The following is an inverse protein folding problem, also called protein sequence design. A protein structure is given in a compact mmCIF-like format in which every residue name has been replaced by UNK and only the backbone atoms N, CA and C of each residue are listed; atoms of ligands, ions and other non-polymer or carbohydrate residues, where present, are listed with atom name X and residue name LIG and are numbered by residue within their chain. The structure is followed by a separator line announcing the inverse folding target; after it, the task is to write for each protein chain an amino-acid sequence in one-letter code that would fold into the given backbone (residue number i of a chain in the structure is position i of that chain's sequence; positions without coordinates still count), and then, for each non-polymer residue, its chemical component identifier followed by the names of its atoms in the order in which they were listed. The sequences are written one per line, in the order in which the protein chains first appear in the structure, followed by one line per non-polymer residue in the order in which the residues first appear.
data_IF_434767030713
#
_entry.id   IF_434767030713
#
_cell.length_a   1.000
_cell.length_b   1.000
_cell.length_c   1.000
_cell.angle_alpha   90.00
_cell.angle_beta   90.00
_cell.angle_gamma   90.00
#
_symmetry.space_group_name_H-M   'P 1'
#
loop_
_entity.id
_entity.type
_entity.pdbx_description
1 polymer ?
#
# COMPACT_ATOMS: atom_id res chain seq x y z
N UNK A 1 -10.26 -19.53 -0.81
CA UNK A 1 -9.96 -19.16 -2.21
C UNK A 1 -8.32 -18.24 -2.47
N UNK A 2 -8.75 -17.48 -2.04
CA UNK A 2 -7.91 -16.11 -2.19
C UNK A 2 -6.55 -16.11 -1.25
N UNK A 3 -6.86 -16.32 -0.23
CA UNK A 3 -5.54 -16.60 0.52
C UNK A 3 -4.17 -17.22 0.00
N UNK A 4 -4.52 -18.37 -0.63
CA UNK A 4 -3.61 -19.27 -1.15
C UNK A 4 -2.91 -18.39 -2.57
N UNK A 5 -3.26 -17.66 -3.33
CA UNK A 5 -2.78 -17.11 -4.73
C UNK A 5 -2.23 -15.34 -4.26
N UNK A 6 -2.51 -15.07 -2.79
CA UNK A 6 -1.76 -14.25 -2.27
C UNK A 6 -0.51 -14.57 -2.28
N UNK A 7 -0.50 -15.57 -1.11
CA UNK A 7 0.72 -16.56 0.22
C UNK A 7 1.23 -16.82 -0.89
N UNK A 8 1.10 -17.49 -1.97
CA UNK A 8 2.04 -18.16 -2.82
C UNK A 8 2.86 -17.17 -3.91
N UNK A 9 2.10 -15.80 -4.28
CA UNK A 9 2.87 -14.83 -5.25
C UNK A 9 4.09 -14.29 -4.51
N UNK A 10 5.15 -14.29 -5.90
CA UNK A 10 6.36 -13.69 -5.76
C UNK A 10 6.57 -12.47 -5.75
N UNK A 11 6.05 -11.74 -7.01
CA UNK A 11 5.65 -10.66 -7.36
C UNK A 11 5.11 -10.09 -7.56
N UNK A 12 4.37 -8.64 -7.63
CA UNK A 12 3.07 -7.84 -7.91
C UNK A 12 3.64 -6.28 -8.46
N UNK A 13 2.86 -5.62 -8.77
CA UNK A 13 3.41 -4.26 -8.76
C UNK A 13 2.32 -3.59 -8.25
N UNK A 14 2.07 -2.24 -7.67
CA UNK A 14 1.12 -1.49 -6.79
C UNK A 14 0.91 -0.19 -7.25
N UNK A 15 -0.22 0.19 -7.50
CA UNK A 15 -0.84 1.92 -7.28
C UNK A 15 -0.88 2.27 -6.29
N UNK A 16 -0.80 3.07 -5.49
CA UNK A 16 -2.07 3.71 -4.17
C UNK A 16 -2.73 5.35 -4.40
N UNK A 17 -3.81 5.24 -4.89
CA UNK A 17 -4.54 6.97 -5.28
C UNK A 17 -5.46 7.04 -3.84
N UNK A 18 -5.68 8.38 -4.01
CA UNK A 18 -6.56 9.05 -2.72
C UNK A 18 -7.32 9.46 -3.43
N UNK A 19 -9.21 9.77 -2.54
CA UNK A 19 -9.93 10.72 -3.17
C UNK A 19 -10.40 11.49 -1.81
N UNK A 20 -9.89 12.89 -1.53
CA UNK A 20 -10.77 13.21 -0.68
C UNK A 20 -9.66 13.14 1.05
N UNK A 21 -8.20 12.96 0.06
CA UNK A 21 -7.60 12.35 1.29
C UNK A 21 -6.36 11.97 1.13
N UNK A 22 -5.05 11.72 1.74
CA UNK A 22 -3.71 11.42 1.28
C UNK A 22 -3.14 10.45 2.85
N UNK A 23 -2.06 9.77 2.39
CA UNK A 23 -1.37 8.98 3.79
C UNK A 23 -0.37 9.93 4.28
N UNK A 24 -0.77 10.16 5.87
CA UNK A 24 0.40 11.04 6.64
C UNK A 24 1.26 10.17 6.59
N UNK A 25 2.46 10.50 7.15
CA UNK A 25 3.92 9.69 7.22
C UNK A 25 4.37 10.32 8.51
N UNK A 26 5.52 10.12 9.71
CA UNK A 26 6.19 10.50 10.49
C UNK A 26 7.27 11.63 9.57
N UNK A 27 6.88 13.13 10.20
CA UNK A 27 7.69 14.51 9.57
C UNK A 27 7.18 15.30 8.94
N UNK A 28 5.58 15.34 8.97
CA UNK A 28 4.79 16.14 8.13
C UNK A 28 4.78 15.49 6.57
N UNK A 29 5.24 14.53 6.25
CA UNK A 29 5.03 13.96 4.51
C UNK A 29 3.41 13.02 4.49
N UNK A 30 2.89 14.10 3.49
CA UNK A 30 1.79 13.33 3.12
C UNK A 30 1.83 12.53 1.78
N UNK A 31 1.91 11.36 1.88
CA UNK A 31 1.30 10.70 0.34
C UNK A 31 0.40 11.18 -0.37
N UNK A 32 0.40 12.25 -1.74
CA UNK A 32 -0.89 11.79 -2.86
C UNK A 32 -0.68 10.73 -3.00
N UNK A 33 0.01 10.26 -3.83
CA UNK A 33 -0.11 9.25 -5.10
C UNK A 33 1.69 8.35 -4.16
N UNK A 34 1.17 6.99 -4.96
CA UNK A 34 2.51 6.37 -5.01
C UNK A 34 2.36 5.09 -5.80
N UNK A 35 3.34 4.30 -6.72
CA UNK A 35 3.51 3.19 -7.11
C UNK A 35 4.93 2.38 -6.10
N UNK A 36 4.69 1.33 -6.95
CA UNK A 36 6.00 0.59 -6.81
C UNK A 36 5.97 -0.59 -7.29
N UNK A 37 6.87 -1.61 -6.96
CA UNK A 37 7.32 -3.03 -7.52
C UNK A 37 7.71 -4.08 -5.81
N UNK A 38 7.06 -5.02 -6.20
CA UNK A 38 7.19 -5.62 -4.92
C UNK A 38 7.40 -7.17 -5.46
N UNK A 39 8.88 -7.59 -4.59
CA UNK A 39 9.22 -9.12 -4.95
C UNK A 39 9.65 -9.44 -3.27
N UNK A 40 9.00 -10.60 -2.85
CA UNK A 40 8.76 -11.27 -1.92
C UNK A 40 10.08 -12.13 -1.65
N UNK A 41 10.80 -11.79 -0.59
CA UNK A 41 10.66 -11.34 0.80
C UNK A 41 10.53 -10.08 1.37
N UNK A 42 11.85 -9.53 0.65
CA UNK A 42 12.78 -8.30 0.77
C UNK A 42 12.89 -7.33 -0.46
N UNK A 43 12.42 -7.41 -1.46
CA UNK A 43 12.40 -6.27 -2.42
C UNK A 43 11.08 -5.25 -2.43
N UNK A 44 11.65 -3.99 -2.36
CA UNK A 44 10.30 -2.94 -2.50
C UNK A 44 10.94 -1.93 -3.37
N UNK A 45 10.17 -1.14 -4.49
CA UNK A 45 10.45 -0.08 -4.93
C UNK A 45 9.42 0.71 -4.60
N UNK A 46 9.76 1.90 -4.51
CA UNK A 46 8.55 3.00 -4.22
C UNK A 46 8.47 3.99 -5.03
N UNK A 47 7.87 5.03 -5.81
CA UNK A 47 7.67 6.18 -6.56
C UNK A 47 6.68 6.75 -5.66
N UNK A 48 6.88 7.54 -5.17
CA UNK A 48 6.17 8.60 -4.34
C UNK A 48 5.69 9.96 -4.52
N UNK A 49 4.41 10.51 -4.83
CA UNK A 49 4.35 12.17 -4.90
C UNK A 49 3.64 12.20 -3.08
N UNK A 50 4.54 13.50 -3.21
CA UNK A 50 4.52 13.64 -1.20
C UNK A 50 4.33 15.22 -1.45
N UNK A 51 3.23 15.85 -0.39
CA UNK A 51 3.12 16.56 0.31
C UNK A 51 3.78 17.15 1.55
N UNK A 52 5.03 18.14 1.31
CA UNK A 52 5.53 18.58 2.81
C UNK A 52 5.71 19.96 2.84
N UNK A 53 5.18 20.83 3.33
CA UNK A 53 4.59 22.05 3.72
C UNK A 53 4.17 22.69 2.76
N UNK A 54 3.36 22.53 2.05
CA UNK A 54 2.75 23.09 0.90
C UNK A 54 3.46 22.59 -0.61
N UNK A 55 4.66 22.13 -0.60
CA UNK A 55 5.02 21.86 -1.66
C UNK A 55 5.28 20.11 -1.93
N UNK A 56 5.37 19.95 -3.37
CA UNK A 56 5.11 18.68 -4.28
C UNK A 56 6.53 18.12 -3.90
N UNK A 57 6.57 17.22 -3.33
CA UNK A 57 8.34 16.39 -3.65
C UNK A 57 7.86 15.04 -4.12
N UNK A 58 8.87 14.57 -5.36
CA UNK A 58 8.77 13.41 -5.87
C UNK A 58 9.88 12.47 -5.21
N UNK A 59 9.82 11.65 -4.44
CA UNK A 59 10.60 10.58 -3.52
C UNK A 59 10.67 9.26 -4.19
N UNK A 60 11.94 8.78 -4.53
CA UNK A 60 11.81 7.64 -5.29
C UNK A 60 12.68 6.67 -3.83
N UNK A 61 12.27 4.81 -3.48
CA UNK A 61 12.63 4.54 -2.57
C UNK A 61 13.16 3.03 -3.01
N UNK A 62 13.94 2.58 -2.41
CA UNK A 62 14.60 1.35 -2.79
C UNK A 62 14.91 0.27 -1.70
N UNK A 63 14.28 -0.81 -1.31
CA UNK A 63 15.03 -1.71 -0.28
C UNK A 63 15.64 -2.69 -1.22
N UNK A 64 16.74 -3.09 -0.70
CA UNK A 64 17.40 -4.68 -1.56
C UNK A 64 17.60 -5.58 0.09
N UNK A 65 17.15 -6.37 0.49
CA UNK A 65 17.36 -7.39 1.72
C UNK A 65 17.92 -6.68 2.91
N UNK A 66 18.85 -6.02 3.25
CA UNK A 66 19.08 -5.40 4.32
C UNK A 66 19.97 -3.50 4.25
N UNK A 67 19.41 -3.13 2.87
CA UNK A 67 20.30 -2.15 2.07
C UNK A 67 19.15 -1.43 1.72
N UNK A 68 19.09 0.04 1.92
CA UNK A 68 17.90 0.85 1.33
C UNK A 68 18.35 2.14 1.13
N UNK A 69 18.01 2.41 -0.12
CA UNK A 69 18.10 4.31 -0.53
C UNK A 69 17.23 5.13 -0.97
N UNK A 70 16.68 6.06 -0.78
CA UNK A 70 16.13 6.99 -1.17
C UNK A 70 16.58 8.01 -2.10
N UNK A 71 16.19 8.58 -2.95
CA UNK A 71 16.58 9.49 -3.69
C UNK A 71 16.29 11.45 -3.34
N UNK A 72 17.75 12.09 -3.37
CA UNK A 72 17.83 13.63 -2.59
C UNK A 72 16.42 14.46 -3.50
N UNK A 73 15.36 14.93 -2.23
CA UNK A 73 14.20 15.56 -3.23
C UNK A 73 14.72 16.40 -3.86
N UNK A 74 16.28 17.00 -4.40
CA UNK A 74 16.88 18.38 -4.67
C UNK A 74 17.58 17.95 -5.69
N UNK A 75 18.92 16.79 -5.57
CA UNK A 75 19.55 16.62 -6.51
C UNK A 75 18.71 15.21 -7.19
N UNK A 76 17.52 14.54 -7.35
CA UNK A 76 17.72 13.27 -7.00
C UNK A 76 18.47 12.33 -7.60
N UNK A 77 19.29 11.86 -6.88
CA UNK A 77 20.15 10.95 -6.69
C UNK A 77 20.16 9.91 -6.01
N UNK A 78 20.56 9.02 -5.93
CA UNK A 78 20.46 8.32 -4.73
C UNK A 78 21.29 8.42 -4.06
N UNK A 79 20.64 7.98 -2.66
CA UNK A 79 21.20 7.64 -1.59
C UNK A 79 21.14 6.73 -0.41
N UNK A 80 22.29 5.68 -0.21
CA UNK A 80 22.18 4.77 0.82
C UNK A 80 21.69 5.95 2.52
N UNK A 81 20.87 4.86 2.71
CA UNK A 81 19.83 5.71 3.84
C UNK A 81 19.89 4.15 5.01
N UNK A 82 20.24 5.02 6.25
CA UNK A 82 19.25 3.86 7.16
C UNK A 82 18.55 3.48 7.30
N UNK A 83 17.72 2.72 7.86
CA UNK A 83 16.77 2.11 8.23
C UNK A 83 15.78 2.91 9.30
N UNK A 84 16.11 3.93 10.31
CA UNK A 84 16.05 4.88 11.21
C UNK A 84 15.80 6.49 10.12
N UNK A 85 16.49 6.69 9.43
CA UNK A 85 15.89 7.55 8.15
C UNK A 85 15.46 7.17 7.21
N UNK A 86 14.40 6.69 7.40
CA UNK A 86 13.27 5.58 6.21
C UNK A 86 12.24 6.62 6.88
N UNK A 87 11.29 7.69 5.58
CA UNK A 87 10.20 7.89 6.13
C UNK A 87 9.23 6.65 6.20
N UNK A 88 9.27 5.76 5.15
CA UNK A 88 8.71 4.30 4.85
C UNK A 88 8.80 3.64 6.38
N UNK A 89 9.91 3.56 6.93
CA UNK A 89 9.87 2.20 7.49
C UNK A 89 9.06 1.47 8.36
N UNK A 90 7.76 2.33 8.78
CA UNK A 90 6.97 1.45 9.35
C UNK A 90 5.97 1.26 8.30
N UNK A 91 5.88 1.40 7.17
CA UNK A 91 5.16 0.91 5.94
C UNK A 91 5.55 -0.50 5.52
N UNK A 92 4.86 -1.54 5.36
CA UNK A 92 5.43 -2.94 5.00
C UNK A 92 4.33 -3.18 3.52
N UNK A 93 4.51 -2.62 2.44
CA UNK A 93 3.37 -3.00 1.52
C UNK A 93 4.09 -4.55 1.08
N UNK A 94 5.32 -4.77 1.22
CA UNK A 94 4.79 -6.52 1.41
C UNK A 94 3.52 -7.38 1.74
N UNK A 95 3.37 -6.88 2.75
CA UNK A 95 2.74 -7.95 3.76
C UNK A 95 0.91 -7.50 3.48
N UNK A 96 0.84 -6.53 3.00
CA UNK A 96 -0.99 -5.67 2.75
C UNK A 96 -1.42 -6.87 3.10
N UNK A 97 -1.61 -7.29 1.77
CA UNK A 97 -2.83 -8.19 1.49
C UNK A 97 -3.08 -9.75 2.59
N UNK A 98 -2.06 -10.17 2.62
CA UNK A 98 -1.75 -10.85 3.84
C UNK A 98 -2.49 -10.53 5.40
N UNK A 99 -1.93 -8.99 5.92
CA UNK A 99 -2.53 -8.67 6.49
C UNK A 99 -3.75 -8.15 6.64
N UNK A 100 -4.47 -7.70 5.67
CA UNK A 100 -6.20 -7.59 5.40
C UNK A 100 -6.74 -8.84 5.17
N UNK A 101 -6.18 -9.57 4.57
CA UNK A 101 -7.37 -11.02 4.21
C UNK A 101 -6.73 -11.71 5.42
N UNK A 102 -6.24 -11.42 6.58
CA UNK A 102 -6.07 -12.32 7.98
C UNK A 102 -7.14 -11.69 8.89
N UNK A 103 -7.48 -10.31 8.54
CA UNK A 103 -8.09 -9.62 9.59
C UNK A 103 -9.60 -8.97 8.85
N UNK A 104 -10.18 -9.47 7.33
CA UNK A 104 -11.26 -8.72 7.43
C UNK A 104 -12.41 -9.63 7.98
N UNK A 105 -13.39 -8.58 8.38
CA UNK A 105 -14.95 -8.97 8.96
C UNK A 105 -16.13 -9.06 8.00
N UNK A 106 -16.86 -9.65 8.59
CA UNK A 106 -18.29 -9.44 7.36
C UNK A 106 -18.22 -9.64 6.05
N UNK A 107 -17.11 -10.58 5.60
CA UNK A 107 -16.69 -10.30 4.17
C UNK A 107 -18.34 -10.79 3.51
N UNK A 108 -18.89 -10.21 2.31
CA UNK A 108 -19.67 -10.82 1.66
C UNK A 108 -19.43 -10.41 0.34
N UNK A 109 -20.03 -11.45 -0.68
CA UNK A 109 -19.65 -11.38 -2.33
C UNK A 109 -20.92 -10.27 -2.76
N UNK A 110 -20.83 -8.94 -3.54
CA UNK A 110 -21.97 -8.09 -3.73
C UNK A 110 -22.27 -8.49 -5.31
N UNK A 111 -21.27 -8.68 -5.91
CA UNK A 111 -21.17 -9.29 -7.55
C UNK A 111 -20.58 -10.20 -7.41
N UNK A 112 -21.05 -11.04 -8.47
CA UNK A 112 -20.19 -12.24 -8.85
C UNK A 112 -19.99 -12.67 -10.73
N UNK A 113 -19.31 -12.36 -11.54
CA UNK A 113 -19.33 -12.65 -13.15
C UNK A 113 -18.72 -13.18 -13.69
N UNK A 114 -18.28 -14.60 -14.32
CA UNK A 114 -17.15 -14.63 -15.06
C UNK A 114 -16.14 -14.67 -13.79
N UNK A 115 -15.99 -15.69 -13.04
CA UNK A 115 -15.39 -15.62 -11.72
C UNK A 115 -14.47 -14.25 -11.33
N UNK A 116 -15.09 -13.10 -11.38
CA UNK A 116 -14.63 -11.96 -10.89
C UNK A 116 -15.69 -11.83 -9.55
N UNK A 117 -15.13 -11.52 -9.09
CA UNK A 117 -16.08 -11.21 -7.67
C UNK A 117 -15.63 -9.59 -7.39
N UNK A 118 -16.79 -8.81 -6.76
CA UNK A 118 -16.69 -7.62 -6.08
C UNK A 118 -17.01 -8.54 -4.45
N UNK A 119 -16.39 -8.09 -3.38
CA UNK A 119 -16.64 -8.44 -2.35
C UNK A 119 -16.61 -6.77 -1.26
N UNK A 120 -17.58 -6.73 -0.38
CA UNK A 120 -17.50 -6.21 0.66
C UNK A 120 -17.15 -6.49 1.90
N UNK A 121 -16.14 -5.78 2.66
CA UNK A 121 -15.88 -6.53 4.38
C UNK A 121 -15.79 -4.95 4.86
N UNK A 122 -15.30 -5.49 6.56
CA UNK A 122 -15.45 -4.12 7.46
C UNK A 122 -13.75 -5.13 8.03
N UNK A 123 -12.98 -3.85 8.10
CA UNK A 123 -11.35 -4.14 8.76
C UNK A 123 -11.54 -3.26 9.99
N UNK A 124 -10.82 -3.31 10.92
CA UNK A 124 -10.14 -3.07 12.55
C UNK A 124 -8.82 -2.05 11.44
N UNK A 125 -9.21 -0.35 12.12
CA UNK A 125 -8.22 0.17 11.34
C UNK A 125 -6.99 0.09 11.70
N UNK A 126 -6.56 -0.64 13.10
CA UNK A 126 -5.48 -0.83 13.52
C UNK A 126 -4.41 -1.99 12.21
N UNK A 127 -5.39 -2.92 11.57
CA UNK A 127 -5.01 -3.58 11.19
C UNK A 127 -4.33 -3.09 9.48
N UNK A 128 -4.37 -2.32 9.39
CA UNK A 128 -4.21 -1.05 8.06
C UNK A 128 -2.52 -0.77 8.59
N UNK A 129 -2.14 -0.93 9.57
CA UNK A 129 -0.65 -0.38 10.03
C UNK A 129 0.39 -0.34 8.99
N UNK A 130 0.30 -1.94 7.90
CA UNK A 130 1.03 -2.14 6.56
C UNK A 130 1.19 -1.39 6.01
N UNK A 131 -0.03 -0.85 5.64
CA UNK A 131 -0.87 0.53 4.59
C UNK A 131 -0.04 1.96 5.08
N UNK A 132 -0.67 1.99 6.10
CA UNK A 132 -0.76 3.59 6.77
C UNK A 132 0.46 3.99 7.47
N UNK A 133 0.92 3.04 7.90
CA UNK A 133 2.10 2.98 9.04
C UNK A 133 1.43 3.30 10.46
N UNK A 134 2.30 4.28 11.67
CA UNK A 134 1.47 4.09 12.95
C UNK A 134 1.13 5.26 13.10
N UNK A 135 0.87 6.24 11.81
CA UNK A 135 -0.21 7.57 12.18
C UNK A 135 -1.48 6.85 11.83
N UNK A 136 -2.21 6.04 12.85
CA UNK A 136 -3.62 5.50 12.91
C UNK A 136 -4.39 5.92 13.52
N UNK A 137 -6.32 6.21 13.60
CA UNK A 137 -6.94 6.22 14.53
C UNK A 137 -7.13 4.60 14.90
N UNK A 138 -6.67 4.39 15.90
CA UNK A 138 -7.37 2.85 16.61
C UNK A 138 -8.92 2.63 16.47
N UNK A 139 -9.36 1.64 16.67
CA UNK A 139 -10.55 1.05 17.19
C UNK A 139 -11.48 1.60 16.11
N UNK A 140 -11.28 1.83 14.91
CA UNK A 140 -11.98 2.33 14.03
C UNK A 140 -12.69 1.22 12.81
N UNK A 141 -14.05 0.88 12.80
CA UNK A 141 -14.26 -0.18 11.69
C UNK A 141 -14.72 0.60 10.64
N UNK A 142 -13.97 -0.14 9.83
CA UNK A 142 -13.41 0.65 8.52
C UNK A 142 -13.79 -0.50 7.43
N UNK A 143 -14.65 0.47 6.27
CA UNK A 143 -15.17 -0.06 5.35
C UNK A 143 -14.36 -0.87 3.78
N UNK A 144 -14.59 -2.03 3.40
CA UNK A 144 -13.77 -2.46 2.69
C UNK A 144 -14.22 -2.83 1.18
N UNK A 145 -13.74 -2.41 0.22
CA UNK A 145 -14.52 -3.11 -1.41
C UNK A 145 -13.25 -3.55 -1.84
N UNK A 146 -12.99 -4.87 -2.39
CA UNK A 146 -12.04 -5.75 -2.94
C UNK A 146 -12.40 -6.37 -4.26
N UNK A 147 -12.17 -5.87 -5.11
CA UNK A 147 -11.95 -6.59 -6.61
C UNK A 147 -11.15 -7.58 -6.68
N UNK A 148 -11.62 -9.03 -7.38
CA UNK A 148 -11.04 -10.69 -7.38
C UNK A 148 -11.34 -10.86 -8.13
N UNK A 149 -10.30 -10.99 -9.67
CA UNK A 149 -9.97 -11.17 -11.22
C UNK A 149 -9.72 -12.67 -10.91
N UNK A 150 -10.71 -13.70 -11.82
CA UNK A 150 -9.67 -15.01 -12.63
C UNK A 150 -9.47 -15.46 -11.82
N UNK A 151 -10.68 -15.83 -10.74
CA UNK A 151 -10.84 -16.97 -9.32
C UNK A 151 -9.17 -16.57 -8.37
N UNK A 152 -9.04 -15.60 -7.89
CA UNK A 152 -8.58 -15.61 -7.05
C UNK A 152 -7.37 -14.48 -7.01
N UNK A 153 -7.40 -13.87 -8.16
CA UNK A 153 -6.02 -12.37 -7.88
C UNK A 153 -7.19 -11.21 -7.78
N UNK A 154 -6.17 -10.65 -6.56
CA UNK A 154 -6.94 -9.16 -6.15
C UNK A 154 -6.28 -8.41 -7.03
N UNK A 155 -7.96 -7.54 -7.80
CA UNK A 155 -7.17 -6.40 -8.42
C UNK A 155 -7.14 -5.39 -7.78
N UNK A 156 -7.91 -4.63 -7.13
CA UNK A 156 -8.13 -3.76 -6.18
C UNK A 156 -9.07 -4.02 -4.74
N UNK A 157 -7.97 -3.05 -3.85
CA UNK A 157 -9.12 -2.70 -2.60
C UNK A 157 -9.02 -1.18 -2.47
N UNK A 158 -10.34 -1.24 -2.44
CA UNK A 158 -11.11 0.50 -1.91
C UNK A 158 -11.02 0.58 -0.31
N UNK A 159 -10.48 1.06 0.45
CA UNK A 159 -10.74 1.61 1.85
C UNK A 159 -11.53 2.81 2.00
N UNK A 160 -12.50 3.10 2.98
CA UNK A 160 -13.87 4.44 3.01
C UNK A 160 -13.60 4.90 4.34
N UNK A 161 -13.43 5.82 4.65
CA UNK A 161 -13.61 6.45 5.65
C UNK A 161 -12.18 6.99 6.74
N UNK A 162 -12.54 6.82 7.87
CA UNK A 162 -11.05 7.46 8.71
C UNK A 162 -10.37 6.03 9.01
N UNK A 163 -9.31 6.00 8.49
CA UNK A 163 -8.02 5.33 9.13
C UNK A 163 -7.22 5.98 9.92
N UNK A 164 -6.41 7.18 9.37
CA UNK A 164 -5.78 8.23 9.74
C UNK A 164 -6.26 9.69 10.57
N UNK A 165 -5.73 10.53 11.42
CA UNK A 165 -6.56 11.45 12.16
C UNK A 165 -6.82 12.47 11.01
N UNK A 166 -6.35 12.85 10.04
CA UNK A 166 -6.83 13.79 9.62
C UNK A 166 -7.76 13.03 8.33
N UNK A 167 -8.37 12.09 8.02
CA UNK A 167 -9.37 11.41 7.57
C UNK A 167 -10.83 11.93 7.63
N UNK A 168 -11.53 11.85 6.48
CA UNK A 168 -13.06 12.37 6.38
C UNK A 168 -13.79 11.22 6.32
N UNK A 169 -15.30 11.15 6.69
CA UNK A 169 -15.99 10.23 6.25
C UNK A 169 -16.28 9.81 4.70
N UNK A 170 -15.95 10.70 3.82
CA UNK A 170 -15.66 10.65 2.74
C UNK A 170 -14.08 10.56 1.84
N UNK A 171 -13.27 9.94 2.83
CA UNK A 171 -11.79 9.88 2.27
C UNK A 171 -12.00 8.59 1.91
N UNK A 172 -11.43 8.34 0.94
CA UNK A 172 -11.33 6.83 0.27
C UNK A 172 -9.81 6.45 -0.23
N UNK A 173 -9.18 5.18 0.01
CA UNK A 173 -8.02 5.07 -0.32
C UNK A 173 -8.11 4.15 -1.32
N UNK A 174 -7.56 3.60 -2.49
CA UNK A 174 -7.58 2.97 -3.55
C UNK A 174 -6.20 2.20 -4.22
N UNK A 175 -5.66 1.23 -3.41
CA UNK A 175 -4.73 0.10 -4.08
C UNK A 175 -5.05 -0.35 -5.02
N UNK A 176 -4.45 -0.21 -6.33
CA UNK A 176 -4.41 -0.93 -7.21
C UNK A 176 -2.82 -2.08 -7.24
N UNK A 177 -3.52 -3.53 -7.63
CA UNK A 177 -2.40 -4.65 -8.07
C UNK A 177 -2.22 -5.17 -9.11
N UNK A 178 -1.29 -5.28 -9.94
CA UNK A 178 -1.08 -5.62 -11.15
C UNK A 178 0.52 -6.07 -11.38
N UNK A 179 0.79 -6.90 -12.89
CA UNK A 179 1.86 -7.39 -13.13
C UNK A 179 1.85 -8.91 -11.78
N UNK A 180 0.99 -9.88 -11.73
CA UNK A 180 1.82 -10.63 -10.81
C UNK A 180 2.33 -11.83 -11.03
N UNK A 181 3.32 -12.03 -10.38
CA UNK A 181 4.25 -13.14 -10.91
C UNK A 181 5.15 -12.84 -11.76
N UNK A 182 5.33 -11.12 -12.27
CA UNK A 182 6.41 -10.96 -13.18
C UNK A 182 7.63 -10.98 -12.64
N UNK A 183 8.62 -11.19 -13.88
CA UNK A 183 10.07 -11.13 -13.62
C UNK A 183 10.60 -9.34 -13.54
N UNK A 184 10.44 -9.18 -12.36
CA UNK A 184 11.19 -7.79 -11.73
C UNK A 184 12.92 -7.71 -12.35
N UNK A 185 13.33 -6.39 -12.36
CA UNK A 185 14.45 -5.99 -12.85
C UNK A 185 14.60 -5.05 -11.84
N UNK A 186 15.88 -5.59 -11.02
CA UNK A 186 16.60 -5.03 -9.52
C UNK A 186 18.03 -4.87 -9.97
N UNK A 187 18.35 -3.60 -9.38
CA UNK A 187 19.50 -3.15 -9.73
C UNK A 187 19.41 -2.20 -8.58
N UNK A 188 20.71 -2.01 -8.16
CA UNK A 188 21.42 -1.14 -6.89
C UNK A 188 21.66 -0.01 -7.97
N UNK A 189 21.43 1.40 -7.45
CA UNK A 189 21.80 3.02 -7.63
C UNK A 189 22.84 2.89 -7.97
#
# INVERSE_FOLDING_TARGET
MTKDKIDTSKSFSFSLTHKNGYTSLPGGFDISKAQGDIQKPNKLRINAEIISNNFLIKLSYLSMDNNYWITNPISFEWVETSQDDNPFKNINPVNILSDIFSEIENATIISSQNYDYEISADINSENLKSLVGDIIVSNKNVSLSLNIIQDGIVDSIKIYGIVQPNDTIDTQREIKFERWNENLKWETP
#
